data_IF_024857328823
#
_entry.id   IF_024857328823
#
_cell.length_a   1.000
_cell.length_b   1.000
_cell.length_c   1.000
_cell.angle_alpha   90.00
_cell.angle_beta   90.00
_cell.angle_gamma   90.00
#
_symmetry.space_group_name_H-M   'P 1'
#
loop_
_entity.id
_entity.type
_entity.pdbx_description
1 polymer ?
#
# COMPACT_ATOMS: atom_id res chain seq x y z
N UNK A 1 -16.08 -9.54 12.85
CA UNK A 1 -14.31 -9.02 13.12
C UNK A 1 -13.78 -9.47 12.61
N UNK A 2 -14.00 -10.93 12.18
CA UNK A 2 -12.62 -11.26 10.60
C UNK A 2 -12.19 -10.58 9.35
N UNK A 3 -13.65 -9.66 8.94
CA UNK A 3 -13.65 -9.34 7.76
C UNK A 3 -12.73 -7.99 7.58
N UNK A 4 -13.09 -7.16 9.26
CA UNK A 4 -11.73 -6.15 8.98
C UNK A 4 -10.75 -6.35 8.89
N UNK A 5 -10.36 -7.66 10.13
CA UNK A 5 -9.11 -8.14 10.36
C UNK A 5 -8.53 -8.92 8.90
N UNK A 6 -9.64 -8.86 7.84
CA UNK A 6 -8.32 -9.47 6.84
C UNK A 6 -8.22 -8.31 5.80
N UNK A 7 -9.15 -7.52 5.68
CA UNK A 7 -9.14 -6.18 5.11
C UNK A 7 -7.89 -5.50 5.44
N UNK A 8 -7.14 -5.31 6.68
CA UNK A 8 -6.03 -4.89 7.64
C UNK A 8 -4.88 -5.50 6.95
N UNK A 9 -5.18 -6.86 6.91
CA UNK A 9 -3.84 -8.14 6.50
C UNK A 9 -3.80 -7.25 5.13
N UNK A 10 -4.56 -7.43 4.41
CA UNK A 10 -4.78 -7.30 3.05
C UNK A 10 -4.08 -5.71 2.65
N UNK A 11 -4.14 -5.01 3.12
CA UNK A 11 -3.89 -3.52 3.05
C UNK A 11 -2.65 -3.00 3.25
N UNK A 12 -2.22 -3.60 4.44
CA UNK A 12 -1.20 -3.06 5.14
C UNK A 12 0.38 -3.64 4.73
N UNK A 13 1.40 -3.25 5.38
CA UNK A 13 2.74 -3.69 5.39
C UNK A 13 3.37 -3.76 3.61
N UNK A 14 3.20 -5.27 3.14
CA UNK A 14 3.45 -5.90 1.92
C UNK A 14 1.83 -5.85 1.35
N UNK A 15 1.11 -4.91 0.92
CA UNK A 15 -0.46 -5.45 0.57
C UNK A 15 -0.64 -6.84 -0.84
N UNK A 16 -1.11 -7.16 -0.09
CA UNK A 16 -1.29 -8.34 -1.06
C UNK A 16 -3.20 -9.37 -0.54
N UNK A 17 -3.14 -10.58 -1.39
CA UNK A 17 -4.63 -11.27 -0.79
C UNK A 17 -4.49 -11.70 0.92
N UNK A 18 -6.03 -11.68 0.95
CA UNK A 18 -6.09 -12.36 2.21
C UNK A 18 -7.07 -13.63 2.20
N UNK A 19 -7.24 -14.68 2.56
CA UNK A 19 -7.86 -16.01 3.05
C UNK A 19 -8.49 -15.94 4.04
N UNK A 20 -10.08 -15.92 4.25
CA UNK A 20 -10.63 -16.39 5.29
C UNK A 20 -11.17 -17.54 5.28
N UNK A 21 -11.11 -18.63 5.99
CA UNK A 21 -11.31 -19.76 6.31
C UNK A 21 -12.67 -19.94 7.38
N UNK A 22 -13.58 -20.11 7.32
CA UNK A 22 -14.65 -20.23 8.41
C UNK A 22 -15.09 -21.79 8.55
N UNK A 23 -14.47 -22.13 9.63
CA UNK A 23 -14.65 -23.62 10.24
C UNK A 23 -16.05 -23.81 10.73
N UNK A 24 -16.99 -24.80 10.46
CA UNK A 24 -17.88 -25.02 11.94
C UNK A 24 -19.47 -24.51 11.70
N UNK A 25 -19.93 -24.67 12.99
CA UNK A 25 -21.19 -23.95 12.75
C UNK A 25 -21.07 -22.37 12.35
N UNK A 26 -20.07 -21.69 12.87
CA UNK A 26 -20.14 -20.35 12.19
C UNK A 26 -19.86 -20.28 10.81
N UNK A 27 -19.55 -21.25 9.87
CA UNK A 27 -18.88 -21.07 8.81
C UNK A 27 -20.32 -21.61 7.78
N UNK A 28 -20.92 -22.49 8.23
CA UNK A 28 -22.13 -23.04 7.92
C UNK A 28 -23.47 -22.16 7.86
N UNK A 29 -23.67 -21.97 9.27
CA UNK A 29 -24.64 -20.41 9.25
C UNK A 29 -24.55 -19.42 8.29
N UNK A 30 -23.15 -18.85 8.65
CA UNK A 30 -22.47 -17.41 7.47
C UNK A 30 -23.01 -17.85 5.80
N UNK A 31 -22.82 -18.92 5.54
CA UNK A 31 -23.15 -19.12 3.93
C UNK A 31 -24.79 -19.89 3.67
N UNK A 32 -25.10 -20.18 4.91
CA UNK A 32 -26.92 -20.44 4.97
C UNK A 32 -28.08 -19.54 4.63
N UNK A 33 -26.73 -18.82 5.33
CA UNK A 33 -28.12 -17.34 6.47
C UNK A 33 -27.81 -15.76 5.81
N UNK A 34 -28.78 -14.96 5.65
CA UNK A 34 -28.64 -13.83 5.76
C UNK A 34 -28.88 -12.80 6.99
N UNK A 35 -28.16 -11.82 7.49
CA UNK A 35 -28.60 -10.83 8.43
C UNK A 35 -28.60 -9.65 8.19
N UNK A 36 -29.47 -8.41 8.56
CA UNK A 36 -29.49 -7.35 8.33
C UNK A 36 -28.06 -6.79 9.11
N UNK A 37 -27.43 -6.15 9.23
CA UNK A 37 -26.33 -5.93 9.82
C UNK A 37 -25.55 -4.45 9.36
N UNK A 38 -25.50 -3.34 10.38
CA UNK A 38 -24.79 -2.27 9.55
C UNK A 38 -23.54 -2.80 9.60
N UNK A 39 -22.75 -2.87 8.46
CA UNK A 39 -21.52 -2.04 7.68
C UNK A 39 -20.48 -1.90 8.10
N UNK A 40 -19.88 -2.16 8.77
CA UNK A 40 -18.85 -1.38 9.74
C UNK A 40 -17.51 -1.30 8.33
N UNK A 41 -17.36 0.05 7.92
CA UNK A 41 -15.89 0.27 7.38
C UNK A 41 -15.06 0.92 7.91
N UNK A 42 -13.69 0.75 7.70
CA UNK A 42 -13.04 1.19 8.10
C UNK A 42 -12.42 2.04 6.80
N UNK A 43 -12.21 3.16 7.18
CA UNK A 43 -12.21 4.40 5.70
C UNK A 43 -10.62 4.18 6.08
N UNK A 44 -9.61 4.19 6.83
CA UNK A 44 -8.31 3.83 6.86
C UNK A 44 -7.67 3.23 5.97
N UNK A 45 -8.32 1.89 5.83
CA UNK A 45 -7.95 0.43 4.85
C UNK A 45 -8.53 0.51 3.55
N UNK A 46 -9.30 1.68 2.97
CA UNK A 46 -10.32 1.44 1.94
C UNK A 46 -9.23 1.44 0.47
N UNK A 47 -8.06 2.31 0.76
CA UNK A 47 -7.10 2.60 0.07
C UNK A 47 -6.03 2.06 0.25
N UNK A 48 -5.04 2.02 -0.84
CA UNK A 48 -3.58 1.34 -0.43
C UNK A 48 -2.74 2.14 -1.10
N UNK A 49 -1.36 2.82 -0.22
CA UNK A 49 -1.21 2.26 0.88
C UNK A 49 -2.34 2.94 1.58
N UNK A 50 -2.64 2.47 3.34
CA UNK A 50 -3.22 2.70 4.30
C UNK A 50 -2.82 3.65 5.00
N UNK A 51 -1.60 3.69 5.13
CA UNK A 51 -0.48 4.05 5.94
C UNK A 51 0.66 5.10 5.09
N UNK A 52 0.80 5.96 4.99
CA UNK A 52 1.95 7.03 4.18
C UNK A 52 2.98 7.60 5.62
N UNK A 53 3.97 6.69 6.19
CA UNK A 53 4.73 7.42 6.98
C UNK A 53 6.31 8.39 6.36
N UNK A 54 6.29 9.54 6.81
CA UNK A 54 7.52 9.85 6.13
C UNK A 54 8.62 9.23 6.69
N UNK A 55 9.47 9.51 5.73
CA UNK A 55 10.86 8.87 5.62
C UNK A 55 11.19 9.40 6.32
N UNK A 56 12.74 9.23 6.75
CA UNK A 56 13.67 9.70 8.20
C UNK A 56 14.63 10.55 6.93
N UNK A 57 14.86 11.98 7.42
CA UNK A 57 15.05 12.82 6.56
C UNK A 57 16.65 12.60 6.36
N UNK A 58 17.28 11.71 7.30
CA UNK A 58 18.87 11.73 6.84
C UNK A 58 19.06 10.68 5.76
N UNK A 59 18.08 9.82 6.38
CA UNK A 59 17.70 8.68 4.58
C UNK A 59 17.54 9.71 3.43
N UNK A 60 16.57 10.04 3.46
CA UNK A 60 16.71 10.88 1.62
C UNK A 60 17.81 11.45 1.59
N UNK A 61 18.09 12.49 2.24
CA UNK A 61 19.39 13.03 1.87
C UNK A 61 20.60 12.52 1.56
N UNK A 62 20.90 11.28 2.12
CA UNK A 62 21.66 10.08 1.71
C UNK A 62 21.95 9.96 0.25
N UNK A 63 20.72 9.27 -0.18
CA UNK A 63 19.77 9.29 -1.70
C UNK A 63 19.87 10.01 -2.83
N UNK A 64 19.73 11.13 -1.74
CA UNK A 64 19.78 12.90 -3.12
C UNK A 64 21.28 12.84 -3.43
N UNK A 65 22.38 12.95 -2.06
CA UNK A 65 23.77 13.02 -1.96
C UNK A 65 23.92 11.66 -2.96
N UNK A 66 23.85 10.86 -3.19
CA UNK A 66 24.22 9.48 -4.19
C UNK A 66 23.55 9.68 -5.29
N UNK A 67 22.64 10.32 -5.32
CA UNK A 67 21.54 10.74 -6.97
C UNK A 67 22.92 11.58 -7.66
N UNK A 68 23.09 12.80 -6.64
CA UNK A 68 23.78 14.13 -7.37
C UNK A 68 25.16 13.61 -7.70
N UNK A 69 25.83 13.04 -7.04
CA UNK A 69 26.94 12.45 -7.17
C UNK A 69 27.44 11.51 -8.15
N UNK A 70 26.54 10.67 -8.94
CA UNK A 70 26.54 9.62 -9.98
C UNK A 70 26.21 10.75 -11.49
N UNK A 71 27.33 9.71 -12.30
CA UNK A 71 27.41 9.98 -13.54
C UNK A 71 26.46 9.62 -14.86
N UNK A 72 25.74 8.97 -14.61
CA UNK A 72 24.66 7.79 -14.97
C UNK A 72 23.51 7.17 -14.16
N UNK A 73 22.64 8.22 -13.43
CA UNK A 73 21.54 7.82 -12.66
C UNK A 73 20.31 7.08 -14.00
N UNK A 74 19.91 6.05 -13.25
CA UNK A 74 19.02 5.54 -13.61
C UNK A 74 17.67 5.57 -12.70
N UNK A 75 16.29 6.09 -13.23
CA UNK A 75 14.98 5.51 -11.90
C UNK A 75 14.95 4.81 -12.24
N UNK A 76 14.20 3.72 -11.66
CA UNK A 76 13.47 2.26 -11.65
C UNK A 76 12.25 2.75 -10.68
N UNK A 77 11.24 2.46 -11.45
CA UNK A 77 10.26 3.04 -11.12
C UNK A 77 9.13 1.27 -10.90
N UNK A 78 9.43 1.28 -9.62
CA UNK A 78 8.62 0.30 -9.27
C UNK A 78 7.42 -0.32 -8.66
N UNK A 79 6.73 -1.23 -8.53
CA UNK A 79 5.27 -1.56 -8.36
C UNK A 79 4.68 -0.04 -7.14
N UNK A 80 5.31 0.38 -5.82
CA UNK A 80 5.62 1.02 -4.86
C UNK A 80 4.92 2.54 -5.57
N UNK A 81 5.86 3.03 -6.03
CA UNK A 81 5.10 4.11 -7.13
C UNK A 81 3.39 3.81 -7.54
N UNK A 82 3.25 3.17 -8.45
CA UNK A 82 2.03 3.19 -8.61
C UNK A 82 0.62 2.51 -7.65
N UNK A 83 1.10 1.76 -6.56
CA UNK A 83 0.14 1.61 -5.47
C UNK A 83 0.37 3.02 -4.28
N UNK A 84 1.12 3.69 -4.36
CA UNK A 84 1.28 5.28 -3.95
C UNK A 84 0.68 5.88 -4.80
N UNK A 85 0.27 6.11 -5.50
CA UNK A 85 -0.49 6.81 -6.80
C UNK A 85 0.60 7.96 -7.07
N UNK A 86 2.41 7.77 -7.31
CA UNK A 86 2.94 8.88 -7.04
C UNK A 86 4.04 9.31 -8.60
N UNK A 87 2.69 8.85 -9.79
CA UNK A 87 3.56 9.19 -10.58
C UNK A 87 3.89 10.29 -10.98
N UNK A 88 3.04 11.48 -11.02
CA UNK A 88 3.14 12.64 -11.14
C UNK A 88 4.40 13.09 -10.76
N UNK A 89 4.64 12.82 -9.47
CA UNK A 89 5.98 13.53 -8.48
C UNK A 89 7.12 12.34 -8.83
N UNK A 90 6.98 11.36 -9.80
CA UNK A 90 8.16 10.89 -10.05
C UNK A 90 8.56 11.39 -11.50
N UNK A 91 7.44 11.53 -11.92
CA UNK A 91 7.97 11.84 -13.43
C UNK A 91 8.33 13.69 -13.02
N UNK A 92 7.74 14.55 -12.49
CA UNK A 92 8.28 16.07 -12.28
C UNK A 92 9.93 15.12 -11.59
N UNK A 93 10.37 14.51 -11.04
CA UNK A 93 11.76 14.57 -10.09
C UNK A 93 12.45 14.19 -11.53
N UNK A 94 12.50 12.97 -12.00
CA UNK A 94 12.66 12.59 -13.14
C UNK A 94 13.49 13.76 -14.19
N UNK A 95 11.98 14.74 -14.79
CA UNK A 95 12.52 15.73 -15.50
C UNK A 95 13.26 16.70 -15.18
N UNK A 96 12.82 16.85 -14.05
CA UNK A 96 13.99 18.00 -13.27
C UNK A 96 15.26 17.89 -13.28
N UNK A 97 15.60 16.51 -12.96
CA UNK A 97 17.12 16.02 -12.52
C UNK A 97 17.83 15.41 -13.71
N UNK A 98 16.72 15.41 -15.16
CA UNK A 98 17.21 14.81 -16.30
C UNK A 98 17.67 13.43 -16.39
N UNK A 99 16.76 12.66 -15.35
CA UNK A 99 17.29 11.34 -15.30
C UNK A 99 16.30 10.31 -15.84
N UNK A 100 16.44 9.64 -17.12
CA UNK A 100 15.93 8.54 -17.52
C UNK A 100 15.17 7.49 -16.28
#
# INVERSE_FOLDING_TARGET
MYLRQAIREATTGTPGPAHLDLAGIAGGEISKNSADMEVVIENQFSSLPPFRPEPDSSSVNAALSALGSAKKPLIIAGGGVKTSGASKQLIELAERLNIP
#
